data_IF_424423428013
#
_entry.id   IF_424423428013
#
_cell.length_a   1.000
_cell.length_b   1.000
_cell.length_c   1.000
_cell.angle_alpha   90.00
_cell.angle_beta   90.00
_cell.angle_gamma   90.00
#
_symmetry.space_group_name_H-M   'P 1'
#
loop_
_entity.id
_entity.type
_entity.pdbx_description
1 polymer ?
#
# COMPACT_ATOMS: atom_id res chain seq x y z
N UNK A 1 -37.30 -24.28 63.28
CA UNK A 1 -37.30 -24.31 61.88
C UNK A 1 -36.63 -23.47 61.40
N UNK A 2 -35.90 -23.89 59.64
CA UNK A 2 -34.41 -23.81 59.82
C UNK A 2 -34.13 -22.22 59.44
N UNK A 3 -32.70 -21.80 59.81
CA UNK A 3 -31.88 -20.77 59.33
C UNK A 3 -31.61 -20.45 58.33
N UNK A 4 -31.91 -19.46 57.10
CA UNK A 4 -31.47 -19.17 56.07
C UNK A 4 -30.17 -18.60 56.08
N UNK A 5 -29.46 -19.91 55.31
CA UNK A 5 -27.77 -19.40 55.27
C UNK A 5 -27.73 -18.16 54.17
N UNK A 6 -27.42 -17.33 54.78
CA UNK A 6 -26.85 -16.00 54.13
C UNK A 6 -25.94 -17.00 52.92
N UNK A 7 -25.92 -16.39 51.74
CA UNK A 7 -24.78 -16.82 50.81
C UNK A 7 -23.81 -15.67 51.14
N UNK A 8 -22.75 -16.23 51.01
CA UNK A 8 -21.01 -15.73 51.17
C UNK A 8 -21.24 -15.39 49.42
N UNK A 9 -21.22 -14.48 49.03
CA UNK A 9 -20.61 -13.62 47.70
C UNK A 9 -18.98 -14.14 47.26
N UNK A 10 -18.98 -14.50 46.16
CA UNK A 10 -17.87 -15.46 45.90
C UNK A 10 -17.11 -14.59 44.91
N UNK A 11 -15.57 -14.65 45.47
CA UNK A 11 -14.88 -13.78 44.07
C UNK A 11 -15.14 -13.16 43.00
N UNK A 12 -15.56 -14.02 42.50
CA UNK A 12 -16.04 -13.52 40.85
C UNK A 12 -17.32 -12.70 40.82
N UNK A 13 -17.75 -12.84 42.04
CA UNK A 13 -19.13 -11.74 42.25
C UNK A 13 -18.55 -10.06 42.51
N UNK A 14 -17.87 -10.25 43.79
CA UNK A 14 -16.95 -9.15 44.18
C UNK A 14 -16.04 -8.61 42.83
N UNK A 15 -15.01 -9.34 42.50
CA UNK A 15 -14.09 -8.01 41.18
C UNK A 15 -14.88 -9.03 39.79
N UNK A 16 -15.05 -8.19 39.04
CA UNK A 16 -15.44 -7.67 38.04
C UNK A 16 -13.77 -8.49 36.97
N UNK A 17 -13.57 -9.49 36.88
CA UNK A 17 -12.57 -9.86 35.82
C UNK A 17 -13.02 -9.32 34.71
N UNK A 18 -11.69 -8.82 34.28
CA UNK A 18 -11.58 -8.52 32.97
C UNK A 18 -12.46 -9.72 31.36
N UNK A 19 -13.50 -9.94 30.73
CA UNK A 19 -14.06 -11.21 30.41
C UNK A 19 -12.80 -11.22 29.15
N UNK A 20 -12.34 -13.10 29.37
CA UNK A 20 -11.84 -13.45 28.35
C UNK A 20 -12.41 -13.37 26.77
N UNK A 21 -12.05 -12.70 26.50
CA UNK A 21 -11.92 -12.65 25.26
C UNK A 21 -11.71 -13.99 24.33
N UNK A 22 -12.62 -14.41 23.51
CA UNK A 22 -13.10 -15.98 23.09
C UNK A 22 -12.03 -15.90 21.69
N UNK A 23 -10.98 -16.89 21.95
CA UNK A 23 -10.19 -16.96 20.76
C UNK A 23 -10.95 -16.88 19.67
N UNK A 24 -10.14 -16.47 18.26
CA UNK A 24 -10.67 -15.71 17.39
C UNK A 24 -10.53 -17.56 16.13
N UNK A 25 -11.57 -17.39 15.73
CA UNK A 25 -11.13 -18.62 14.70
C UNK A 25 -10.06 -19.10 14.38
N UNK A 26 -9.72 -20.18 14.36
CA UNK A 26 -7.74 -20.18 13.50
C UNK A 26 -8.45 -20.26 12.24
N UNK A 27 -9.26 -20.49 11.54
CA UNK A 27 -9.68 -20.17 9.92
C UNK A 27 -10.11 -19.06 9.36
N UNK A 28 -10.47 -18.54 10.44
CA UNK A 28 -10.42 -16.81 10.31
C UNK A 28 -8.69 -16.02 10.58
N UNK A 29 -8.23 -16.43 11.59
CA UNK A 29 -6.88 -16.01 11.30
C UNK A 29 -6.04 -16.25 10.30
N UNK A 30 -6.28 -17.52 9.83
CA UNK A 30 -5.63 -17.71 8.57
C UNK A 30 -6.07 -17.45 7.39
N UNK A 31 -7.06 -17.26 7.26
CA UNK A 31 -8.16 -15.91 6.04
C UNK A 31 -7.28 -14.45 6.17
N UNK A 32 -7.08 -14.31 6.96
CA UNK A 32 -6.71 -12.86 7.22
C UNK A 32 -5.37 -12.65 7.01
N UNK A 33 -4.36 -13.36 7.02
CA UNK A 33 -3.30 -13.88 6.75
C UNK A 33 -2.82 -13.87 4.99
N UNK A 34 -3.88 -14.91 5.11
CA UNK A 34 -3.96 -15.12 3.32
C UNK A 34 -4.05 -13.68 2.53
N UNK A 35 -5.33 -12.87 2.99
CA UNK A 35 -5.67 -11.75 2.35
C UNK A 35 -4.50 -11.03 2.44
N UNK A 36 -3.86 -10.27 3.19
CA UNK A 36 -2.45 -9.92 3.15
C UNK A 36 -1.76 -9.85 1.78
N UNK A 37 -1.42 -11.12 1.91
CA UNK A 37 -0.46 -11.31 0.73
C UNK A 37 -1.20 -11.00 -1.31
N UNK A 38 -2.18 -11.18 -0.88
CA UNK A 38 -2.91 -11.27 -2.30
C UNK A 38 -4.41 -10.34 -2.48
N UNK A 39 -4.42 -9.55 -1.46
CA UNK A 39 -5.28 -8.08 -1.56
C UNK A 39 -4.65 -7.01 -1.31
N UNK A 40 -4.66 -6.13 -1.76
CA UNK A 40 -4.31 -4.74 -1.68
C UNK A 40 -4.68 -3.68 -0.29
N UNK A 41 -4.39 -3.31 0.32
CA UNK A 41 -4.13 -3.07 1.90
C UNK A 41 -5.21 -1.31 1.82
N UNK A 42 -5.42 -1.03 0.22
CA UNK A 42 -6.30 0.35 0.56
C UNK A 42 -7.72 -0.29 -0.35
N UNK A 43 -7.73 -0.83 -1.17
CA UNK A 43 -9.03 -1.27 -1.98
C UNK A 43 -9.45 -2.59 -1.61
N UNK A 44 -8.73 -3.42 -1.12
CA UNK A 44 -9.07 -4.92 -0.53
C UNK A 44 -9.20 -5.39 -1.87
N UNK A 45 -8.92 -4.56 -2.97
CA UNK A 45 -9.03 -5.90 -4.37
C UNK A 45 -7.58 -6.79 -4.64
N UNK A 46 -7.56 -7.75 -5.24
CA UNK A 46 -6.73 -8.64 -5.62
C UNK A 46 -5.43 -7.79 -5.72
N UNK A 47 -4.14 -8.32 -5.58
CA UNK A 47 -2.97 -7.45 -6.36
C UNK A 47 -2.62 -7.96 -7.74
N UNK A 48 -2.14 -7.30 -8.27
CA UNK A 48 -1.85 -7.13 -9.94
C UNK A 48 -0.60 -6.28 -10.00
N UNK A 49 0.13 -6.67 -11.05
CA UNK A 49 1.45 -5.93 -11.40
C UNK A 49 1.18 -4.95 -11.93
N UNK A 50 1.91 -3.95 -11.80
CA UNK A 50 2.91 -3.47 -10.97
C UNK A 50 2.37 -3.31 -9.36
N UNK A 51 2.81 -3.93 -8.54
CA UNK A 51 2.91 -4.18 -6.62
C UNK A 51 4.21 -3.22 -6.11
N UNK A 52 3.83 -2.54 -5.13
CA UNK A 52 4.21 -1.85 -4.26
C UNK A 52 4.27 -2.23 -2.77
N UNK A 53 4.88 -2.02 -2.02
CA UNK A 53 5.28 -1.69 -1.03
C UNK A 53 5.39 -0.66 0.19
N UNK A 54 5.15 -0.39 0.92
CA UNK A 54 5.65 0.67 2.16
C UNK A 54 6.68 0.07 2.23
N UNK A 55 7.26 0.54 3.83
CA UNK A 55 8.20 0.95 4.56
C UNK A 55 7.48 -0.04 5.86
N UNK A 56 6.38 0.18 5.95
CA UNK A 56 5.61 -1.22 7.06
C UNK A 56 4.90 -2.00 6.56
N UNK A 57 5.89 -2.77 5.41
CA UNK A 57 6.19 -4.30 4.87
C UNK A 57 4.58 -4.97 4.52
N UNK A 58 3.33 -3.78 4.16
CA UNK A 58 2.06 -3.73 3.48
C UNK A 58 2.19 -3.78 2.18
N UNK A 59 1.37 -4.29 1.15
CA UNK A 59 1.16 -4.84 -0.06
C UNK A 59 0.05 -3.67 -0.92
N UNK A 60 0.31 -2.70 -1.68
CA UNK A 60 -0.16 -1.96 -2.58
C UNK A 60 -0.11 -2.23 -4.07
N UNK A 61 -1.60 -1.90 -5.08
CA UNK A 61 -1.44 -1.50 -6.22
C UNK A 61 -0.74 -0.41 -6.79
N UNK A 62 0.03 -0.55 -7.24
CA UNK A 62 0.75 1.00 -7.91
C UNK A 62 -0.12 1.87 -8.30
N UNK A 63 -1.57 1.41 -9.01
CA UNK A 63 -2.41 2.09 -8.94
C UNK A 63 -3.45 2.69 -8.20
N UNK A 64 -3.55 2.09 -7.42
CA UNK A 64 -4.44 2.80 -5.72
C UNK A 64 -3.47 3.79 -5.06
N UNK A 65 -2.24 3.23 -4.88
CA UNK A 65 -0.93 4.35 -4.55
C UNK A 65 -1.26 5.33 -5.28
N UNK A 66 -1.39 5.49 -6.80
CA UNK A 66 -0.75 7.11 -7.74
C UNK A 66 -2.53 7.50 -7.27
N UNK A 67 -3.87 6.58 -7.35
CA UNK A 67 -5.50 7.40 -7.00
C UNK A 67 -5.26 8.49 -5.89
N UNK A 68 -4.81 7.61 -4.40
CA UNK A 68 -4.35 8.07 -3.53
C UNK A 68 -3.76 9.33 -3.32
N UNK A 69 -2.59 9.05 -3.95
CA UNK A 69 -1.83 10.50 -3.94
C UNK A 69 -2.06 11.65 -4.82
N UNK A 70 -3.13 11.70 -5.56
CA UNK A 70 -4.14 12.45 -6.42
C UNK A 70 -5.57 13.18 -5.79
N UNK A 71 -5.85 12.34 -4.93
CA UNK A 71 -7.20 12.55 -4.24
C UNK A 71 -7.16 11.29 -2.74
N UNK A 72 -6.31 12.03 -1.95
CA UNK A 72 -6.50 11.15 -0.56
C UNK A 72 -7.56 11.68 0.56
N UNK A 73 -8.65 12.86 -0.21
CA UNK A 73 -10.01 12.40 0.52
C UNK A 73 -10.74 11.04 -0.17
N UNK A 74 -10.57 10.87 -1.41
CA UNK A 74 -11.39 9.62 -2.02
C UNK A 74 -11.30 8.55 -1.23
N UNK A 75 -9.63 8.15 -0.37
CA UNK A 75 -9.36 6.93 0.01
C UNK A 75 -9.53 6.77 2.19
N UNK A 76 -10.57 6.52 2.51
CA UNK A 76 -10.48 7.02 3.95
C UNK A 76 -9.47 5.31 4.46
N UNK A 77 -8.89 4.56 4.14
CA UNK A 77 -7.72 4.10 4.72
C UNK A 77 -6.40 4.53 4.43
N UNK A 78 -6.22 5.76 3.58
CA UNK A 78 -5.09 6.26 3.61
C UNK A 78 -4.00 5.98 4.18
N UNK A 79 -3.13 5.43 4.06
CA UNK A 79 -1.89 5.66 5.01
C UNK A 79 -1.08 6.82 5.25
N UNK A 80 -1.01 7.48 6.27
CA UNK A 80 -0.05 9.07 6.72
C UNK A 80 1.33 8.69 6.35
N UNK A 81 1.85 7.62 6.26
CA UNK A 81 3.47 7.86 5.90
C UNK A 81 4.07 7.75 4.13
N UNK A 82 3.02 7.69 3.66
CA UNK A 82 3.33 8.02 2.53
C UNK A 82 2.48 9.23 1.69
N UNK A 83 3.41 10.25 1.63
CA UNK A 83 3.30 11.25 0.91
C UNK A 83 3.88 11.38 -0.47
N UNK A 84 4.72 10.52 -1.00
CA UNK A 84 5.45 10.46 -2.62
C UNK A 84 5.68 8.75 -2.93
N UNK A 85 5.75 9.17 -4.50
CA UNK A 85 6.25 7.75 -4.99
C UNK A 85 7.36 6.77 -4.27
N UNK A 86 8.44 8.08 -3.76
CA UNK A 86 9.83 7.62 -3.34
C UNK A 86 9.13 6.94 -1.65
N UNK A 87 8.28 6.62 -1.12
CA UNK A 87 7.83 6.28 0.28
C UNK A 87 7.34 4.89 0.05
N UNK A 88 7.57 4.60 -1.40
CA UNK A 88 7.05 3.07 -1.91
C UNK A 88 8.02 2.75 -2.51
N UNK A 89 8.63 1.24 -2.80
CA UNK A 89 9.24 0.21 -3.50
C UNK A 89 8.43 -0.88 -4.20
N UNK A 90 8.50 -0.67 -5.61
CA UNK A 90 8.10 -1.31 -7.09
C UNK A 90 8.70 -3.13 -6.56
N UNK A 91 8.05 -4.19 -6.50
CA UNK A 91 8.29 -5.40 -5.73
C UNK A 91 8.45 -6.07 -7.24
N UNK A 92 9.60 -6.81 -7.17
CA UNK A 92 9.93 -7.87 -8.57
C UNK A 92 9.25 -9.10 -7.93
N UNK A 93 7.99 -9.57 -8.86
CA UNK A 93 7.23 -10.93 -8.67
C UNK A 93 7.02 -11.70 -9.82
N UNK A 94 7.23 -12.86 -9.70
CA UNK A 94 6.85 -13.69 -10.84
C UNK A 94 4.95 -13.89 -11.39
N UNK A 95 4.73 -13.96 -11.92
CA UNK A 95 3.42 -14.46 -12.45
C UNK A 95 3.29 -15.72 -12.91
N UNK A 96 2.03 -16.13 -12.20
CA UNK A 96 2.10 -17.87 -12.58
C UNK A 96 1.03 -17.84 -14.03
N UNK A 97 0.84 -19.12 -14.60
CA UNK A 97 -0.23 -18.75 -16.43
C UNK A 97 -1.02 -18.33 -15.78
N UNK A 98 -1.54 -18.15 -15.16
CA UNK A 98 -3.24 -17.44 -15.32
C UNK A 98 -3.20 -16.26 -14.92
N UNK A 99 -1.76 -15.77 -14.42
CA UNK A 99 -1.76 -14.02 -14.79
C UNK A 99 -1.71 -13.41 -13.12
N UNK A 100 -1.28 -14.52 -12.30
CA UNK A 100 -1.80 -14.64 -10.99
C UNK A 100 -0.42 -14.23 -9.92
N UNK A 101 -0.68 -13.44 -9.32
CA UNK A 101 1.13 -13.24 -8.54
C UNK A 101 1.12 -14.31 -7.67
N UNK A 102 2.33 -15.22 -7.90
CA UNK A 102 3.17 -16.02 -7.59
C UNK A 102 4.42 -15.52 -6.98
N UNK A 103 4.16 -15.37 -5.43
CA UNK A 103 5.56 -14.99 -4.54
C UNK A 103 6.17 -16.27 -4.37
N UNK A 104 7.24 -16.57 -5.43
CA UNK A 104 8.31 -17.48 -5.27
C UNK A 104 9.53 -16.95 -4.48
N UNK A 105 10.08 -17.52 -3.88
CA UNK A 105 12.09 -17.67 -3.76
C UNK A 105 12.76 -17.91 -4.69
N UNK A 106 13.10 -16.93 -5.05
CA UNK A 106 14.74 -17.27 -6.21
C UNK A 106 15.21 -18.66 -5.63
N UNK A 107 15.63 -18.74 -4.22
CA UNK A 107 16.91 -19.37 -4.10
C UNK A 107 15.93 -20.90 -3.25
N UNK A 108 15.05 -20.36 -2.41
CA UNK A 108 14.42 -21.77 -1.65
C UNK A 108 13.54 -22.71 -2.49
N UNK A 109 13.09 -21.86 -3.56
CA UNK A 109 11.49 -22.22 -3.94
C UNK A 109 10.67 -22.61 -3.34
N UNK A 110 10.51 -21.87 -1.93
CA UNK A 110 9.24 -22.27 -1.66
C UNK A 110 8.09 -21.12 -2.07
N UNK A 111 6.78 -21.17 -1.92
CA UNK A 111 5.83 -20.50 -2.11
C UNK A 111 4.91 -19.63 -0.88
N UNK A 112 5.06 -18.28 -0.50
CA UNK A 112 4.15 -17.43 0.18
C UNK A 112 3.49 -18.30 0.82
N UNK A 113 3.08 -18.89 1.88
CA UNK A 113 2.30 -19.21 2.42
C UNK A 113 2.17 -18.80 4.25
N UNK A 114 1.16 -19.43 4.86
CA UNK A 114 1.78 -18.67 5.92
C UNK A 114 2.37 -19.35 7.04
N UNK A 115 3.37 -20.40 6.10
CA UNK A 115 4.65 -20.89 7.20
C UNK A 115 5.78 -20.26 6.98
N UNK A 116 5.80 -19.71 5.74
CA UNK A 116 7.42 -18.97 5.08
C UNK A 116 6.86 -17.42 5.05
N UNK A 117 7.30 -16.56 6.14
CA UNK A 117 7.49 -15.37 5.89
C UNK A 117 8.72 -14.71 4.64
N UNK A 118 8.10 -13.86 3.89
CA UNK A 118 9.05 -13.23 2.66
C UNK A 118 9.16 -11.87 3.31
N UNK A 119 10.17 -11.54 2.90
CA UNK A 119 10.60 -10.23 3.03
C UNK A 119 11.54 -9.57 1.46
N UNK A 120 11.48 -8.36 1.26
CA UNK A 120 12.07 -7.37 -0.02
C UNK A 120 13.00 -6.72 0.18
N UNK A 121 13.87 -6.91 -0.66
CA UNK A 121 15.44 -5.70 -0.13
C UNK A 121 14.90 -4.48 -0.90
N UNK A 122 15.13 -3.35 -0.07
CA UNK A 122 15.18 -1.86 -0.60
C UNK A 122 16.16 -1.32 -0.76
N UNK A 123 17.19 -1.01 -2.08
CA UNK A 123 16.02 -0.25 -3.13
C UNK A 123 15.64 -1.61 -4.56
N UNK A 124 15.98 -2.55 -4.39
CA UNK A 124 15.80 -3.05 -5.72
C UNK A 124 14.20 -3.90 -5.97
N UNK A 125 14.09 -4.24 -4.56
CA UNK A 125 12.53 -4.61 -4.62
C UNK A 125 12.37 -5.97 -4.46
N UNK A 126 13.67 -6.50 -5.17
CA UNK A 126 13.60 -7.94 -5.29
C UNK A 126 13.10 -8.96 -3.63
N UNK A 127 12.38 -10.09 -4.10
CA UNK A 127 12.11 -10.42 -2.66
C UNK A 127 12.09 -11.99 -2.61
N UNK A 128 12.55 -12.33 -1.58
CA UNK A 128 13.02 -13.29 -0.91
C UNK A 128 12.26 -14.20 0.15
N UNK A 129 12.63 -15.50 0.96
CA UNK A 129 12.15 -15.79 1.99
C UNK A 129 12.74 -15.17 3.25
N UNK A 130 12.21 -14.37 4.12
CA UNK A 130 12.73 -13.92 5.36
C UNK A 130 14.06 -14.98 5.89
N UNK A 131 13.66 -16.10 6.10
CA UNK A 131 14.39 -17.36 6.74
C UNK A 131 15.98 -17.05 6.19
N UNK A 132 15.58 -17.22 4.31
CA UNK A 132 17.08 -17.62 3.59
C UNK A 132 17.72 -16.42 3.52
N UNK A 133 17.06 -14.77 3.31
CA UNK A 133 18.00 -13.53 4.01
C UNK A 133 18.51 -13.42 5.22
N UNK A 134 18.19 -14.20 6.21
CA UNK A 134 18.93 -13.96 7.36
C UNK A 134 20.37 -14.97 7.86
N UNK A 135 19.85 -16.12 6.63
CA UNK A 135 20.99 -17.47 7.01
C UNK A 135 22.24 -17.05 5.98
N UNK A 136 21.67 -16.75 4.86
CA UNK A 136 22.69 -16.56 3.33
C UNK A 136 22.63 -15.22 2.93
N UNK A 137 22.34 -14.08 3.52
CA UNK A 137 22.84 -12.80 3.01
C UNK A 137 23.84 -12.28 3.29
N UNK A 138 24.44 -12.63 1.96
CA UNK A 138 25.94 -11.46 2.17
C UNK A 138 26.10 -10.11 1.64
N UNK A 139 24.83 -9.10 2.22
CA UNK A 139 24.34 -8.02 2.40
C UNK A 139 24.49 -7.62 0.86
N UNK A 140 24.37 -8.50 -0.40
CA UNK A 140 24.22 -8.27 -1.90
C UNK A 140 22.93 -9.00 -2.33
N UNK A 141 22.07 -8.20 -2.98
CA UNK A 141 20.68 -9.23 -3.50
C UNK A 141 21.48 -10.30 -4.63
N UNK A 142 20.84 -11.42 -4.23
CA UNK A 142 20.80 -12.42 -5.34
C UNK A 142 20.70 -12.72 -6.59
N UNK A 143 19.58 -11.73 -7.01
CA UNK A 143 18.90 -11.35 -7.93
C UNK A 143 19.51 -10.37 -8.86
N UNK A 144 20.56 -9.21 -8.00
CA UNK A 144 20.43 -7.85 -9.11
C UNK A 144 22.36 -7.45 -8.48
N UNK A 145 22.67 -8.37 -7.75
CA UNK A 145 24.04 -7.54 -6.93
C UNK A 145 24.04 -6.28 -6.01
N UNK A 146 22.67 -5.80 -6.03
CA UNK A 146 22.98 -4.46 -5.04
C UNK A 146 23.34 -4.85 -3.90
N UNK A 147 24.14 -3.89 -3.21
CA UNK A 147 24.25 -3.75 -1.99
C UNK A 147 23.37 -3.46 -1.15
N UNK A 148 22.81 -4.32 0.11
CA UNK A 148 21.42 -3.59 1.05
C UNK A 148 22.56 -3.79 2.06
N UNK A 149 21.83 -2.68 3.33
CA UNK A 149 21.80 -3.38 4.78
C UNK A 149 21.02 -4.36 5.76
N UNK A 150 21.41 -4.74 6.38
CA UNK A 150 20.48 -5.72 7.12
C UNK A 150 18.80 -4.70 7.61
N UNK A 151 19.07 -3.52 7.77
CA UNK A 151 17.82 -2.48 7.73
C UNK A 151 16.98 -2.05 6.84
N UNK A 152 17.36 -2.71 5.79
CA UNK A 152 17.38 -2.51 4.34
C UNK A 152 16.18 -3.93 3.65
N UNK A 153 15.93 -4.83 4.85
CA UNK A 153 15.18 -6.35 4.64
C UNK A 153 13.84 -5.77 5.02
N UNK A 154 12.92 -5.65 4.43
CA UNK A 154 11.41 -5.27 5.01
C UNK A 154 10.78 -6.42 4.89
N UNK A 155 10.48 -7.53 5.65
CA UNK A 155 9.86 -8.72 6.19
C UNK A 155 7.96 -7.98 5.29
N UNK A 156 7.66 -8.95 4.58
CA UNK A 156 6.27 -8.27 4.11
C UNK A 156 4.98 -9.50 5.32
N UNK A 157 4.63 -8.28 5.41
CA UNK A 157 3.14 -8.44 6.44
C UNK A 157 3.54 -8.78 8.33
N UNK A 158 4.73 -7.96 8.21
CA UNK A 158 5.44 -7.92 9.47
C UNK A 158 4.58 -8.29 11.24
N UNK A 159 4.88 -9.16 12.02
CA UNK A 159 4.19 -9.10 13.08
C UNK A 159 4.37 -7.77 14.04
N UNK A 160 3.90 -8.36 15.13
CA UNK A 160 3.92 -6.82 15.94
C UNK A 160 5.32 -6.42 16.30
N UNK A 161 6.03 -7.06 16.88
CA UNK A 161 7.53 -6.93 16.65
C UNK A 161 8.32 -6.45 15.59
N UNK A 162 8.25 -6.89 14.81
CA UNK A 162 8.83 -6.49 13.46
C UNK A 162 8.34 -5.19 13.11
N UNK A 163 6.63 -4.92 13.24
CA UNK A 163 6.37 -3.60 12.88
C UNK A 163 7.09 -2.38 13.80
N UNK A 164 7.23 -2.87 15.59
CA UNK A 164 8.19 -1.72 15.95
C UNK A 164 9.34 -1.80 15.24
N UNK A 165 10.25 -2.30 14.87
CA UNK A 165 11.38 -1.96 14.20
C UNK A 165 10.54 -1.21 13.27
N UNK A 166 10.31 -1.77 11.71
CA UNK A 166 10.08 -0.96 10.99
C UNK A 166 9.81 0.44 11.04
N UNK A 167 8.70 0.74 12.01
CA UNK A 167 8.35 2.13 12.63
C UNK A 167 9.29 3.03 13.22
N UNK A 168 10.18 2.63 13.80
CA UNK A 168 11.40 3.16 13.94
C UNK A 168 12.63 3.47 12.77
N UNK A 169 13.09 2.33 12.42
CA UNK A 169 13.52 2.51 11.25
C UNK A 169 13.03 4.00 9.61
N UNK A 170 11.98 3.95 9.89
CA UNK A 170 10.94 5.23 9.37
C UNK A 170 11.12 5.74 10.27
N UNK A 171 11.22 6.32 11.15
CA UNK A 171 11.71 7.93 12.38
C UNK A 171 12.99 8.12 11.86
N UNK A 172 14.21 6.87 11.98
CA UNK A 172 15.21 7.15 11.56
C UNK A 172 15.67 7.60 9.80
N UNK A 173 14.89 7.18 8.84
CA UNK A 173 15.02 7.61 7.85
C UNK A 173 14.39 8.83 7.67
N UNK A 174 13.31 9.36 8.06
CA UNK A 174 12.83 10.93 8.28
C UNK A 174 14.00 11.76 8.73
N UNK A 175 14.64 11.07 9.77
CA UNK A 175 15.34 12.33 10.31
C UNK A 175 16.54 12.00 9.59
N UNK A 176 16.95 11.16 8.85
CA UNK A 176 18.31 11.67 7.93
C UNK A 176 17.33 11.83 6.00
N UNK A 177 16.75 12.74 6.21
CA UNK A 177 16.14 13.25 5.28
C UNK A 177 16.13 12.04 3.83
N UNK A 178 16.07 10.94 4.66
CA UNK A 178 15.49 9.71 3.47
C UNK A 178 14.28 9.26 3.22
N UNK A 179 13.47 8.50 2.07
CA UNK A 179 12.24 7.98 2.27
C UNK A 179 12.70 6.39 2.20
N UNK A 180 11.36 5.99 2.15
CA UNK A 180 11.63 4.26 2.22
C UNK A 180 12.30 3.85 0.93
N UNK A 181 12.33 4.47 -0.28
CA UNK A 181 13.10 3.83 -1.06
C UNK A 181 14.87 4.23 -0.86
N UNK A 182 15.22 4.79 0.12
CA UNK A 182 16.48 5.44 0.03
C UNK A 182 16.73 6.75 -0.30
N UNK A 183 15.81 6.96 -1.35
CA UNK A 183 16.18 8.31 -2.22
C UNK A 183 15.88 9.44 -1.42
N UNK A 184 16.55 10.23 -1.54
CA UNK A 184 16.49 11.99 -0.89
C UNK A 184 14.89 12.10 -0.78
N UNK A 185 14.14 12.48 0.16
CA UNK A 185 13.28 13.12 0.75
C UNK A 185 12.91 14.63 -0.50
N UNK A 186 11.97 14.74 -1.18
CA UNK A 186 12.02 16.39 -1.78
C UNK A 186 11.68 17.52 -0.64
N UNK A 187 12.73 18.18 -1.08
CA UNK A 187 12.68 19.35 -0.28
C UNK A 187 11.41 19.93 -0.76
N UNK A 188 10.17 20.36 -0.23
CA UNK A 188 9.31 21.30 -0.49
C UNK A 188 9.88 22.76 -0.83
N UNK A 189 10.42 23.29 -2.12
CA UNK A 189 10.56 23.86 -2.16
C UNK A 189 9.48 24.38 -2.50
N UNK A 190 9.34 25.75 -1.48
CA UNK A 190 8.36 26.80 -1.52
C UNK A 190 9.23 27.59 -2.60
N UNK A 191 8.92 27.92 -3.80
CA UNK A 191 9.26 28.21 -5.25
C UNK A 191 7.93 28.72 -5.83
N UNK A 192 7.20 29.70 -5.62
CA UNK A 192 6.50 30.67 -6.26
C UNK A 192 5.42 30.18 -7.35
N UNK A 193 4.33 30.20 -6.67
CA UNK A 193 2.68 30.58 -7.56
C UNK A 193 3.50 31.76 -7.87
N UNK A 194 4.13 32.23 -8.99
CA UNK A 194 4.38 33.57 -9.71
C UNK A 194 5.66 32.94 -10.86
N UNK A 195 5.17 33.40 -11.95
CA UNK A 195 5.72 32.87 -13.42
C UNK A 195 5.57 31.97 -14.15
N UNK A 196 4.58 31.84 -14.66
CA UNK A 196 4.42 31.61 -16.05
C UNK A 196 2.71 31.86 -16.72
N UNK A 197 2.82 33.29 -16.63
CA UNK A 197 2.02 33.90 -17.69
C UNK A 197 3.42 34.98 -18.10
N UNK A 198 3.30 35.52 -19.59
CA UNK A 198 3.59 36.50 -20.52
C UNK A 198 4.93 35.90 -20.74
N UNK A 199 5.75 35.57 -21.81
CA UNK A 199 6.21 36.49 -22.79
C UNK A 199 5.73 35.42 -24.18
N UNK A 200 5.84 35.88 -25.11
CA UNK A 200 5.58 37.09 -25.98
C UNK A 200 4.56 37.44 -26.66
N UNK A 201 4.43 38.50 -26.93
CA UNK A 201 3.79 39.09 -28.23
C UNK A 201 4.67 40.70 -28.38
N UNK A 202 4.90 40.75 -29.03
CA UNK A 202 5.12 41.57 -30.07
C UNK A 202 6.31 41.74 -31.29
N UNK A 203 5.70 41.68 -32.45
CA UNK A 203 6.48 42.76 -33.60
C UNK A 203 7.89 42.58 -34.05
N UNK A 204 8.44 42.23 -35.16
CA UNK A 204 7.47 42.89 -36.27
C UNK A 204 8.56 42.27 -37.91
N UNK A 205 8.42 41.70 -38.54
CA UNK A 205 8.62 41.67 -39.52
C UNK A 205 9.35 41.23 -40.63
N UNK A 206 9.21 40.93 -41.62
CA UNK A 206 9.63 40.61 -43.28
C UNK A 206 10.64 39.10 -43.70
N UNK A 207 9.40 38.56 -44.51
CA UNK A 207 9.78 37.86 -45.74
C UNK A 207 10.59 36.84 -45.53
N UNK A 208 10.09 35.47 -46.19
CA UNK A 208 9.12 35.13 -47.70
C UNK A 208 8.30 33.77 -47.97
N UNK A 209 7.16 33.37 -48.01
CA UNK A 209 6.81 32.40 -48.82
C UNK A 209 6.88 30.98 -49.22
N UNK A 210 6.08 30.41 -48.94
CA UNK A 210 5.61 29.34 -50.23
C UNK A 210 4.58 28.33 -49.21
N UNK A 211 3.30 28.89 -50.17
CA UNK A 211 2.07 27.96 -50.45
C UNK A 211 1.10 26.72 -49.23
N UNK A 212 0.20 27.19 -48.88
CA UNK A 212 -0.93 27.29 -49.40
C UNK A 212 -2.12 26.14 -50.25
N UNK A 213 -2.68 25.48 -49.13
CA UNK A 213 -4.40 25.63 -49.63
C UNK A 213 -4.83 24.09 -48.61
N UNK A 214 -5.77 24.53 -47.84
CA UNK A 214 -7.29 25.12 -47.40
C UNK A 214 -7.88 23.11 -48.04
N UNK A 215 -9.05 22.90 -47.31
CA UNK A 215 -9.69 23.44 -46.46
C UNK A 215 -10.91 22.08 -45.69
N UNK A 216 -11.39 21.99 -45.18
CA UNK A 216 -13.41 22.22 -45.15
C UNK A 216 -13.41 20.19 -45.18
N UNK A 217 -14.54 19.94 -43.58
CA UNK A 217 -15.15 20.21 -43.44
C UNK A 217 -16.09 19.09 -42.77
N UNK A 218 -17.43 19.37 -41.90
CA UNK A 218 -18.54 18.79 -41.95
C UNK A 218 -18.40 17.20 -40.96
N UNK A 219 -18.86 16.75 -39.55
CA UNK A 219 -20.54 16.92 -39.33
C UNK A 219 -20.96 15.55 -38.91
N UNK A 220 -21.70 15.38 -37.89
CA UNK A 220 -22.30 14.02 -37.95
C UNK A 220 -22.19 13.42 -36.33
N UNK A 221 -23.18 13.34 -35.44
CA UNK A 221 -24.28 12.73 -35.26
C UNK A 221 -23.84 11.37 -34.76
N UNK A 222 -24.77 10.73 -34.07
CA UNK A 222 -25.80 11.34 -32.29
C UNK A 222 -26.22 9.57 -32.51
N UNK A 223 -26.84 9.27 -31.24
CA UNK A 223 -28.23 8.26 -30.47
C UNK A 223 -27.18 7.45 -29.26
N UNK A 224 -27.61 7.95 -28.13
CA UNK A 224 -28.72 8.06 -27.90
C UNK A 224 -29.63 6.49 -27.33
N UNK A 225 -29.45 6.51 -25.74
CA UNK A 225 -30.66 5.54 -25.25
C UNK A 225 -29.91 5.58 -23.27
N UNK A 226 -30.49 6.40 -22.52
CA UNK A 226 -31.54 5.91 -22.00
C UNK A 226 -31.71 5.05 -21.01
N UNK A 227 -31.66 4.74 -19.93
CA UNK A 227 -32.98 4.67 -19.05
C UNK A 227 -32.54 4.80 -17.17
N UNK A 228 -33.21 6.19 -16.49
CA UNK A 228 -33.61 6.04 -14.82
C UNK A 228 -33.07 5.64 -14.31
N UNK A 229 -32.36 6.08 -13.05
CA UNK A 229 -33.23 7.09 -11.88
C UNK A 229 -34.31 6.11 -10.94
N UNK A 230 -34.07 6.03 -9.76
CA UNK A 230 -34.83 6.47 -8.89
C UNK A 230 -34.05 6.09 -7.49
N UNK A 231 -34.03 7.01 -6.46
CA UNK A 231 -33.73 7.37 -4.73
C UNK A 231 -34.44 5.60 -4.19
N UNK A 232 -33.90 5.48 -2.81
CA UNK A 232 -34.51 5.65 -1.54
C UNK A 232 -33.51 5.42 -0.49
N UNK A 233 -33.35 6.28 0.27
CA UNK A 233 -32.77 5.92 1.70
C UNK A 233 -34.11 6.29 2.79
N UNK A 234 -34.21 4.99 3.66
CA UNK A 234 -34.66 4.67 4.48
C UNK A 234 -34.05 3.42 5.24
N UNK A 235 -33.62 3.03 6.56
CA UNK A 235 -34.53 3.68 7.78
C UNK A 235 -33.86 3.04 9.22
N UNK A 236 -34.25 3.41 10.25
CA UNK A 236 -33.80 3.37 11.49
C UNK A 236 -32.68 2.93 11.96
N UNK A 237 -32.07 3.11 13.04
CA UNK A 237 -32.19 3.67 14.70
C UNK A 237 -32.58 2.16 15.31
N UNK A 238 -31.59 1.51 15.89
CA UNK A 238 -32.21 1.22 17.23
C UNK A 238 -31.33 1.57 18.38
N UNK A 239 -32.07 1.82 19.12
CA UNK A 239 -31.11 2.42 20.56
C UNK A 239 -31.46 0.86 21.47
N UNK A 240 -30.63 0.65 22.32
CA UNK A 240 -30.04 0.53 24.07
C UNK A 240 -29.22 1.14 23.99
#
# INVERSE_FOLDING_TARGET
MGNDGGSLPTRNELVKEPGKVPPLDIDFKRSVKSSQFSQCAITDEPLYPPIVSCGLGKLYNKASILQMLLDRSSVPKSPSHIKSLKDVVQLQVELDDSGKVLWLCPITRHVMSDTYQFAYIVPCGHVFEYSALKQFGEKMCFQCNQVYEEKDVIPINPNAEQLKTLSKRLLDLALSEKTHSLNKASKKSNKNGDKKRKHVSKSNSKHAKHELRTNRMLDGENVKSETSVTDMERVKRVKI
#
